data_IF_714184283317
#
_entry.id   IF_714184283317
#
_cell.length_a   1.000
_cell.length_b   1.000
_cell.length_c   1.000
_cell.angle_alpha   90.00
_cell.angle_beta   90.00
_cell.angle_gamma   90.00
#
_symmetry.space_group_name_H-M   'P 1'
#
loop_
_entity.id
_entity.type
_entity.pdbx_description
1 polymer ?
#
# COMPACT_ATOMS: atom_id res chain seq x y z
N UNK A 1 0.99 -26.73 -7.90
CA UNK A 1 1.63 -25.60 -7.38
C UNK A 1 2.01 -25.62 -5.96
N UNK A 2 3.05 -25.77 -4.99
CA UNK A 2 3.22 -25.62 -3.46
C UNK A 2 2.18 -25.10 -2.52
N UNK A 3 2.18 -25.38 -1.58
CA UNK A 3 0.97 -24.64 -0.90
C UNK A 3 1.65 -23.19 -0.32
N UNK A 4 3.09 -23.45 -0.27
CA UNK A 4 3.97 -22.31 0.33
C UNK A 4 4.01 -21.07 -1.22
N UNK A 5 4.12 -21.54 -2.17
CA UNK A 5 4.36 -20.55 -3.47
C UNK A 5 3.31 -19.90 -3.72
N UNK A 6 2.03 -20.71 -3.50
CA UNK A 6 0.72 -20.49 -3.96
C UNK A 6 0.53 -19.14 -3.11
N UNK A 7 1.06 -18.96 -1.17
CA UNK A 7 0.48 -18.24 -0.45
C UNK A 7 1.68 -16.57 -0.62
N UNK A 8 2.62 -17.12 -1.00
CA UNK A 8 3.64 -15.93 -1.12
C UNK A 8 3.61 -15.24 -2.61
N UNK A 9 2.92 -16.19 -3.72
CA UNK A 9 2.10 -15.35 -4.80
C UNK A 9 1.58 -14.47 -4.37
N UNK A 10 0.33 -14.73 -3.90
CA UNK A 10 -0.94 -14.49 -2.93
C UNK A 10 -0.47 -13.44 -2.27
N UNK A 11 0.33 -12.97 -1.26
CA UNK A 11 1.09 -12.07 -0.64
C UNK A 11 1.56 -10.99 -1.01
N UNK A 12 2.31 -11.53 -2.50
CA UNK A 12 3.07 -10.52 -3.39
C UNK A 12 2.30 -9.71 -3.88
N UNK A 13 0.69 -10.36 -4.50
CA UNK A 13 -0.03 -9.72 -5.37
C UNK A 13 -0.89 -8.82 -4.58
N UNK A 14 -1.26 -9.35 -2.64
CA UNK A 14 -1.81 -8.43 -1.83
C UNK A 14 -0.96 -6.70 -1.52
N UNK A 15 0.35 -7.23 -1.51
CA UNK A 15 1.30 -6.13 -1.29
C UNK A 15 1.50 -5.13 -2.27
N UNK A 16 1.46 -6.04 -3.99
CA UNK A 16 1.06 -4.84 -5.24
C UNK A 16 -0.11 -4.38 -5.06
N UNK A 17 -1.51 -4.86 -4.76
CA UNK A 17 -2.42 -4.51 -4.91
C UNK A 17 -2.34 -3.36 -3.76
N UNK A 18 -1.82 -3.34 -2.55
CA UNK A 18 -1.90 -2.21 -1.70
C UNK A 18 -0.98 -1.01 -2.26
N UNK A 19 0.34 -1.27 -2.54
CA UNK A 19 1.02 0.00 -3.59
C UNK A 19 0.08 0.61 -4.37
N UNK A 20 -0.80 -0.14 -5.41
CA UNK A 20 -0.99 0.50 -6.48
C UNK A 20 -2.18 1.33 -5.72
N UNK A 21 -2.78 0.68 -4.56
CA UNK A 21 -4.27 1.48 -4.03
C UNK A 21 -3.35 2.88 -3.62
N UNK A 22 -2.52 2.59 -2.77
CA UNK A 22 -1.59 3.74 -2.23
C UNK A 22 -1.16 5.02 -2.96
N UNK A 23 -0.79 4.92 -3.93
CA UNK A 23 -0.22 5.06 -5.07
C UNK A 23 -1.43 5.92 -5.89
N UNK A 24 -2.10 5.15 -6.20
CA UNK A 24 -3.80 5.33 -6.76
C UNK A 24 -4.04 6.99 -6.07
N UNK A 25 -4.29 6.81 -4.85
CA UNK A 25 -5.17 7.87 -4.14
C UNK A 25 -4.27 8.71 -3.21
N UNK A 26 -2.98 8.57 -3.14
CA UNK A 26 -2.23 9.58 -2.82
C UNK A 26 -1.86 10.95 -3.97
N UNK A 27 -1.89 9.77 -5.37
CA UNK A 27 -2.17 10.67 -6.52
C UNK A 27 -3.78 11.13 -6.94
N UNK A 28 -4.59 10.83 -6.87
CA UNK A 28 -5.58 11.62 -6.42
C UNK A 28 -5.79 12.52 -5.40
N UNK A 29 -4.86 12.14 -4.42
CA UNK A 29 -5.51 13.55 -3.01
C UNK A 29 -4.26 14.87 -4.09
N UNK A 30 -3.10 14.22 -4.74
CA UNK A 30 -2.67 15.31 -5.00
C UNK A 30 -3.34 16.39 -6.44
N UNK A 31 -3.69 15.45 -7.31
CA UNK A 31 -4.06 16.35 -8.39
C UNK A 31 -5.86 16.85 -8.26
N UNK A 32 -6.58 16.54 -7.03
CA UNK A 32 -7.47 17.34 -6.87
C UNK A 32 -7.95 18.13 -5.41
N UNK A 33 -6.91 17.77 -4.87
CA UNK A 33 -6.54 18.54 -3.17
C UNK A 33 -5.06 19.96 -3.70
N UNK A 34 -4.14 19.26 -3.41
CA UNK A 34 -3.10 20.15 -3.11
C UNK A 34 -1.93 20.55 -4.07
N UNK A 35 -1.75 19.67 -5.14
CA UNK A 35 -0.77 19.73 -6.06
C UNK A 35 -1.82 20.92 -7.10
N UNK A 36 -2.44 21.24 -7.25
CA UNK A 36 -3.61 22.36 -7.86
C UNK A 36 -2.78 23.83 -7.90
N UNK A 37 -2.10 23.76 -6.35
CA UNK A 37 -1.05 25.16 -6.37
C UNK A 37 -0.02 24.99 -7.36
N UNK A 38 0.84 24.24 -7.19
CA UNK A 38 2.24 23.92 -8.28
C UNK A 38 1.54 23.57 -9.55
N UNK A 39 0.28 23.01 -10.47
CA UNK A 39 -0.13 22.58 -11.66
C UNK A 39 0.45 23.75 -12.89
N UNK A 40 0.82 23.54 -13.57
CA UNK A 40 1.11 24.49 -14.38
C UNK A 40 2.30 25.22 -14.51
N UNK A 41 2.77 25.19 -13.06
CA UNK A 41 4.25 25.79 -13.00
C UNK A 41 5.44 25.14 -13.04
N UNK A 42 6.35 25.85 -13.45
CA UNK A 42 7.66 25.20 -13.74
C UNK A 42 8.66 25.02 -12.41
N UNK A 43 9.40 24.09 -11.96
CA UNK A 43 9.99 23.50 -10.60
C UNK A 43 11.37 25.08 -10.79
N UNK A 44 11.50 25.49 -9.74
CA UNK A 44 12.39 26.71 -9.78
C UNK A 44 13.93 25.69 -9.48
N UNK A 45 14.37 24.66 -9.48
CA UNK A 45 15.66 23.71 -9.89
C UNK A 45 15.62 23.43 -10.77
N UNK A 46 14.11 22.50 -11.68
CA UNK A 46 14.46 22.39 -13.06
C UNK A 46 13.50 23.33 -13.90
N UNK A 47 13.59 24.54 -14.28
CA UNK A 47 12.46 25.25 -14.98
C UNK A 47 11.65 24.59 -16.70
N UNK A 48 12.32 23.18 -17.01
CA UNK A 48 12.05 22.71 -18.06
C UNK A 48 10.75 21.83 -17.68
N UNK A 49 10.76 21.38 -16.35
CA UNK A 49 9.99 20.53 -15.75
C UNK A 49 8.54 21.12 -15.32
N UNK A 50 7.85 20.97 -16.16
CA UNK A 50 6.05 21.43 -15.36
C UNK A 50 5.81 20.75 -14.71
N UNK A 51 5.13 20.96 -13.58
CA UNK A 51 4.26 20.11 -13.08
C UNK A 51 3.04 19.69 -13.31
N UNK A 52 2.65 18.33 -13.86
CA UNK A 52 1.66 17.75 -14.57
C UNK A 52 0.99 16.58 -13.99
N UNK A 53 -0.18 16.02 -14.23
CA UNK A 53 -0.53 14.97 -13.10
C UNK A 53 0.16 14.12 -13.74
N UNK A 54 1.01 13.95 -14.61
CA UNK A 54 1.80 12.74 -15.04
C UNK A 54 2.79 12.74 -14.39
N UNK A 55 3.15 13.56 -14.38
CA UNK A 55 4.33 13.68 -13.26
C UNK A 55 4.62 13.09 -11.92
N UNK A 56 3.11 14.02 -11.36
CA UNK A 56 2.99 13.17 -10.14
C UNK A 56 2.67 11.95 -10.19
N UNK A 57 2.19 11.53 -11.11
CA UNK A 57 1.76 10.00 -11.02
C UNK A 57 3.41 8.94 -11.43
N UNK A 58 4.56 9.93 -11.84
CA UNK A 58 5.94 9.30 -12.08
C UNK A 58 6.31 9.15 -10.69
N UNK A 59 6.59 10.64 -9.77
CA UNK A 59 7.03 10.53 -8.96
C UNK A 59 6.68 9.48 -7.66
N UNK A 60 5.20 9.14 -7.90
CA UNK A 60 4.24 8.57 -7.01
C UNK A 60 4.24 7.19 -7.07
N UNK A 61 4.55 6.66 -8.14
CA UNK A 61 5.34 5.36 -8.29
C UNK A 61 6.28 4.89 -8.18
N UNK A 62 6.99 5.65 -8.30
CA UNK A 62 8.81 5.59 -8.30
C UNK A 62 9.16 5.58 -6.24
N UNK A 63 8.31 6.05 -5.65
CA UNK A 63 8.20 6.01 -4.57
C UNK A 63 7.53 4.55 -3.49
N UNK A 64 6.03 4.60 -4.46
CA UNK A 64 5.19 3.06 -4.03
C UNK A 64 5.61 1.78 -3.67
N UNK A 65 7.47 1.53 -4.31
CA UNK A 65 7.53 0.30 -4.32
C UNK A 65 8.03 -0.27 -3.22
N UNK A 66 8.55 0.36 -2.24
CA UNK A 66 8.91 0.39 -0.89
C UNK A 66 7.89 -0.42 -0.05
N UNK A 67 6.70 -0.05 -0.71
CA UNK A 67 5.52 -0.59 0.60
C UNK A 67 5.00 -1.86 -0.41
N UNK A 68 4.79 -2.68 -1.40
CA UNK A 68 5.06 -3.65 -2.42
C UNK A 68 5.91 -4.68 -0.71
N UNK A 69 7.64 -4.24 -0.89
CA UNK A 69 7.97 -5.74 -0.03
C UNK A 69 7.39 -5.66 1.50
N UNK A 70 7.42 -4.56 2.45
CA UNK A 70 6.78 -4.66 3.40
C UNK A 70 5.02 -4.95 4.13
N UNK A 71 4.56 -4.88 2.44
CA UNK A 71 2.99 -5.21 2.65
C UNK A 71 3.12 -6.72 2.60
N UNK A 72 3.63 -6.99 1.57
CA UNK A 72 3.91 -8.39 1.32
C UNK A 72 4.22 -9.44 2.20
N UNK A 73 5.65 -9.12 2.94
CA UNK A 73 6.03 -9.61 4.13
C UNK A 73 5.14 -9.83 4.90
N UNK A 74 4.08 -8.72 5.26
CA UNK A 74 3.47 -8.93 6.05
C UNK A 74 1.74 -9.52 6.04
N UNK A 75 1.51 -9.23 4.72
CA UNK A 75 0.46 -10.28 4.03
C UNK A 75 0.95 -11.86 4.49
N UNK A 76 1.93 -12.42 4.05
CA UNK A 76 2.54 -13.76 4.07
C UNK A 76 2.63 -14.43 5.35
N UNK A 77 2.76 -13.23 6.62
CA UNK A 77 2.12 -13.65 7.90
C UNK A 77 0.47 -13.18 8.41
N UNK A 78 -0.46 -13.16 7.27
CA UNK A 78 -1.91 -12.22 7.66
C UNK A 78 -2.56 -13.95 8.03
N UNK A 79 -2.05 -14.41 8.49
CA UNK A 79 -3.28 -15.61 9.32
C UNK A 79 -4.01 -15.21 10.39
N UNK A 80 -3.12 -14.95 11.73
CA UNK A 80 -3.82 -14.11 12.45
C UNK A 80 -4.50 -12.99 12.66
N UNK A 81 -5.42 -12.43 13.25
CA UNK A 81 -5.59 -11.07 13.54
C UNK A 81 -4.54 -9.90 13.99
N UNK A 82 -3.98 -10.23 14.50
CA UNK A 82 -2.86 -9.02 14.78
C UNK A 82 -1.98 -8.71 13.72
N UNK A 83 -1.77 -9.89 12.61
CA UNK A 83 -1.05 -9.51 11.55
C UNK A 83 -1.89 -9.02 10.44
N UNK A 84 -2.97 -9.48 10.58
CA UNK A 84 -3.87 -8.35 9.84
C UNK A 84 -3.94 -7.07 10.36
N UNK A 85 -4.10 -6.27 11.79
CA UNK A 85 -4.27 -4.89 12.03
C UNK A 85 -3.13 -4.53 11.74
N UNK A 86 -1.57 -5.13 11.96
CA UNK A 86 -0.61 -4.80 12.04
C UNK A 86 -0.27 -4.47 10.34
N UNK A 87 -0.71 -5.28 9.70
CA UNK A 87 -0.71 -5.05 7.84
C UNK A 87 -1.85 -3.68 7.29
N UNK A 88 -2.23 -3.85 8.35
CA UNK A 88 -3.27 -2.38 7.56
C UNK A 88 -3.01 -1.03 8.45
N UNK A 89 -2.85 -1.01 9.49
CA UNK A 89 -1.84 0.19 10.38
C UNK A 89 -0.56 0.36 9.68
N UNK A 90 0.26 -0.50 8.88
CA UNK A 90 1.56 -0.24 8.04
C UNK A 90 1.06 -0.02 6.39
N UNK A 91 -0.21 -0.52 6.00
CA UNK A 91 -0.78 0.32 4.80
C UNK A 91 -0.76 1.46 5.25
N UNK A 92 -1.91 2.15 6.33
CA UNK A 92 -2.20 3.42 6.80
C UNK A 92 -1.09 4.25 6.89
N UNK A 93 0.02 4.32 8.00
CA UNK A 93 1.15 4.65 7.84
C UNK A 93 2.26 4.69 6.43
N UNK A 94 2.52 3.40 5.48
CA UNK A 94 2.52 3.80 4.26
C UNK A 94 2.16 5.08 3.55
N UNK A 95 0.81 4.73 3.53
CA UNK A 95 -0.08 5.82 3.14
C UNK A 95 0.46 7.63 3.22
N UNK A 96 0.51 7.14 3.92
CA UNK A 96 0.91 8.80 5.00
C UNK A 96 2.32 9.05 4.34
N UNK A 97 3.52 8.02 4.55
CA UNK A 97 4.41 8.35 3.84
C UNK A 97 5.08 8.71 2.66
N UNK A 98 4.46 7.88 2.34
CA UNK A 98 3.82 8.16 0.44
C UNK A 98 3.81 9.55 0.07
N UNK A 99 2.72 9.66 0.72
CA UNK A 99 1.88 11.69 0.90
C UNK A 99 2.87 12.39 1.16
N UNK A 100 3.79 12.38 2.01
CA UNK A 100 4.86 13.15 2.51
C UNK A 100 6.04 13.27 1.78
N UNK A 101 6.69 12.03 1.26
CA UNK A 101 7.67 11.73 0.30
C UNK A 101 7.37 13.13 -0.71
N UNK A 102 6.53 12.46 -1.18
CA UNK A 102 6.33 13.13 -2.72
C UNK A 102 6.15 14.87 -2.75
N UNK A 103 5.66 15.08 -1.47
CA UNK A 103 5.33 16.66 -0.97
C UNK A 103 6.66 17.18 -0.78
N UNK A 104 7.22 16.40 0.02
CA UNK A 104 8.91 17.12 0.61
C UNK A 104 9.67 17.27 -0.79
N UNK A 105 9.69 16.11 -1.40
CA UNK A 105 10.34 16.67 -2.89
C UNK A 105 9.81 17.35 -3.79
N UNK A 106 8.47 17.74 -3.58
CA UNK A 106 8.00 18.69 -4.74
C UNK A 106 8.12 20.04 -3.69
N UNK A 107 8.08 20.27 -2.66
CA UNK A 107 8.45 21.31 -1.72
C UNK A 107 10.24 21.87 -1.90
N UNK A 108 10.95 21.03 -2.15
CA UNK A 108 12.44 21.39 -2.67
C UNK A 108 12.23 21.50 -3.66
N UNK A 109 11.75 20.72 -5.01
CA UNK A 109 12.04 21.60 -6.10
C UNK A 109 11.68 22.69 -6.48
N UNK A 110 10.64 23.54 -5.59
CA UNK A 110 10.42 24.63 -5.55
C UNK A 110 11.00 25.55 -4.47
N UNK A 111 12.29 25.40 -3.63
CA UNK A 111 12.82 26.17 -2.94
C UNK A 111 11.94 26.42 -1.28
N UNK A 112 11.06 25.81 -1.20
CA UNK A 112 10.63 25.57 -0.02
C UNK A 112 11.24 24.83 0.87
N UNK A 113 12.00 25.44 2.46
CA UNK A 113 12.44 24.45 3.49
C UNK A 113 11.24 24.13 3.98
N UNK A 114 10.96 23.21 4.02
CA UNK A 114 9.55 22.85 4.88
C UNK A 114 10.06 21.75 5.95
N UNK A 115 10.03 21.32 7.01
CA UNK A 115 10.40 20.50 8.24
C UNK A 115 9.37 19.05 8.14
N UNK A 116 10.06 17.98 8.10
CA UNK A 116 9.80 16.95 8.26
C UNK A 116 7.82 17.03 9.04
N UNK A 117 6.97 16.86 8.01
CA UNK A 117 5.45 16.91 8.42
C UNK A 117 4.93 17.96 8.11
N UNK A 118 5.38 19.32 7.97
CA UNK A 118 5.06 20.55 7.01
C UNK A 118 4.73 20.42 6.08
N UNK A 119 5.42 19.46 5.15
CA UNK A 119 4.94 18.88 3.41
C UNK A 119 3.65 18.43 3.48
N UNK A 120 3.41 17.71 4.35
CA UNK A 120 2.07 16.77 4.08
C UNK A 120 0.67 17.89 4.52
N UNK A 121 1.10 18.34 5.68
CA UNK A 121 0.10 19.71 5.88
C UNK A 121 -0.33 20.89 5.22
N UNK A 122 0.77 21.53 4.58
CA UNK A 122 0.89 22.44 4.01
C UNK A 122 0.05 21.95 2.25
N UNK A 123 0.51 21.14 1.76
CA UNK A 123 0.80 20.61 0.29
C UNK A 123 -0.09 19.47 0.08
N UNK A 124 -0.35 18.94 1.20
CA UNK A 124 -1.10 17.63 0.90
C UNK A 124 -2.60 17.28 1.76
N UNK A 125 -2.28 17.83 2.80
CA UNK A 125 -3.68 17.87 3.56
C UNK A 125 -4.81 18.57 3.11
N UNK A 126 -6.50 18.16 2.73
CA UNK A 126 -7.45 18.86 2.50
C UNK A 126 -8.43 17.86 3.03
N UNK A 127 -9.45 18.63 4.42
CA UNK A 127 -10.14 18.46 5.36
C UNK A 127 -11.21 17.57 5.08
N UNK A 128 -12.30 17.86 3.91
CA UNK A 128 -13.20 16.76 3.17
C UNK A 128 -11.59 15.08 2.37
N UNK A 129 -11.23 15.56 1.45
CA UNK A 129 -10.68 14.81 0.54
C UNK A 129 -9.41 14.18 1.57
N UNK A 130 -8.64 14.00 1.57
CA UNK A 130 -7.80 13.61 2.68
C UNK A 130 -8.00 12.33 3.04
N UNK A 131 -8.68 12.46 4.27
CA UNK A 131 -9.26 11.46 5.27
C UNK A 131 -10.35 10.63 4.50
N UNK A 132 -11.03 11.16 3.39
CA UNK A 132 -11.61 10.30 2.90
C UNK A 132 -11.09 8.98 1.98
N UNK A 133 -10.19 9.88 1.08
CA UNK A 133 -9.09 8.67 0.41
C UNK A 133 -8.37 7.99 1.07
N UNK A 134 -7.92 8.11 2.41
CA UNK A 134 -7.31 7.44 3.39
C UNK A 134 -8.24 6.61 3.82
N UNK A 135 -9.30 6.79 4.31
CA UNK A 135 -10.27 5.91 5.28
C UNK A 135 -10.75 5.04 3.94
N UNK A 136 -11.45 5.09 3.04
CA UNK A 136 -11.25 4.41 1.42
C UNK A 136 -10.19 3.66 1.26
N UNK A 137 -9.39 3.79 0.82
CA UNK A 137 -7.86 3.29 0.82
C UNK A 137 -7.60 1.91 1.36
N UNK A 138 -8.07 2.68 2.81
CA UNK A 138 -7.51 1.89 4.34
C UNK A 138 -8.52 0.54 4.44
N UNK A 139 -9.61 0.99 3.88
CA UNK A 139 -10.58 -0.28 3.90
C UNK A 139 -10.69 -1.22 3.10
N UNK A 140 -10.44 -0.67 1.73
CA UNK A 140 -10.01 -0.92 0.39
C UNK A 140 -9.17 -2.35 0.19
N UNK A 141 -7.88 -1.88 1.12
CA UNK A 141 -7.01 -2.15 1.84
C UNK A 141 -7.42 -3.68 2.76
N UNK A 142 -8.17 -3.84 3.80
CA UNK A 142 -7.95 -4.28 4.25
C UNK A 142 -9.52 -5.48 4.14
N UNK A 143 -10.42 -5.07 2.79
CA UNK A 143 -11.29 -5.91 2.16
C UNK A 143 -10.09 -7.26 1.18
N UNK A 144 -9.11 -6.46 0.20
CA UNK A 144 -8.26 -7.56 -0.55
C UNK A 144 -7.75 -8.16 0.68
N UNK A 145 -6.76 -7.80 1.51
CA UNK A 145 -5.78 -8.84 2.27
C UNK A 145 -6.79 -9.75 3.15
N UNK A 146 -8.27 -9.47 3.78
CA UNK A 146 -9.44 -10.76 3.80
C UNK A 146 -9.59 -11.77 2.70
N UNK A 147 -10.11 -11.15 1.80
CA UNK A 147 -10.43 -11.76 0.36
C UNK A 147 -9.07 -12.70 -0.09
N UNK A 148 -7.90 -12.28 -0.48
CA UNK A 148 -7.03 -13.13 -1.20
C UNK A 148 -6.41 -13.93 -0.29
N UNK A 149 -6.70 -13.47 1.26
CA UNK A 149 -5.83 -14.62 2.39
C UNK A 149 -6.79 -15.56 3.15
N UNK A 150 -7.83 -15.52 2.83
CA UNK A 150 -9.10 -16.10 2.93
C UNK A 150 -8.36 -17.64 2.26
N UNK A 151 -8.27 -17.05 0.97
CA UNK A 151 -8.57 -18.27 -0.18
C UNK A 151 -6.99 -19.63 0.19
N UNK A 152 -6.04 -18.60 0.83
CA UNK A 152 -4.88 -19.12 1.65
C UNK A 152 -5.04 -20.13 2.69
N UNK A 153 -5.92 -19.96 3.36
CA UNK A 153 -6.27 -20.53 4.42
C UNK A 153 -7.13 -21.65 4.94
N UNK A 154 -8.56 -21.57 3.50
CA UNK A 154 -8.97 -22.63 3.45
C UNK A 154 -8.24 -23.77 2.67
N UNK A 155 -7.67 -23.67 1.61
CA UNK A 155 -6.41 -24.67 1.73
C UNK A 155 -5.80 -25.10 2.15
N UNK A 156 -4.98 -24.34 3.39
CA UNK A 156 -4.01 -24.78 4.64
C UNK A 156 -4.65 -25.67 5.25
N UNK A 157 -6.05 -25.49 5.43
CA UNK A 157 -7.17 -26.51 6.46
C UNK A 157 -7.68 -27.57 5.83
N UNK A 158 -8.05 -27.83 4.78
CA UNK A 158 -7.93 -29.10 3.73
C UNK A 158 -7.17 -29.94 3.69
N UNK A 159 -5.79 -29.45 3.52
CA UNK A 159 -4.29 -30.13 3.43
C UNK A 159 -4.04 -30.82 4.41
N UNK A 160 -4.43 -30.04 5.70
CA UNK A 160 -3.77 -30.48 7.16
C UNK A 160 -5.23 -31.45 7.65
N UNK A 161 -6.78 -31.89 7.00
CA UNK A 161 -7.42 -32.96 7.16
C UNK A 161 -7.12 -34.24 6.54
N UNK A 162 -6.60 -33.52 5.78
CA UNK A 162 -6.31 -35.12 4.70
C UNK A 162 -4.99 -35.66 5.10
N UNK A 163 -4.29 -34.76 6.10
CA UNK A 163 -3.21 -35.43 6.26
C UNK A 163 -3.43 -36.55 8.01
N UNK A 164 -4.28 -35.90 8.53
CA UNK A 164 -4.65 -36.10 9.94
C UNK A 164 -5.40 -37.33 9.78
N UNK A 165 -6.51 -37.56 8.15
CA UNK A 165 -7.27 -38.38 8.27
C UNK A 165 -6.03 -40.22 7.64
N UNK A 166 -5.15 -39.53 6.47
CA UNK A 166 -4.44 -40.28 6.26
C UNK A 166 -2.94 -41.05 7.67
N UNK A 167 -2.65 -40.23 8.56
CA UNK A 167 -2.09 -40.80 9.79
C UNK A 167 -3.23 -41.87 10.59
N UNK A 168 -4.50 -41.61 10.45
CA UNK A 168 -5.13 -42.03 11.89
C UNK A 168 -5.88 -43.51 10.81
N UNK A 169 -6.24 -43.78 9.61
CA UNK A 169 -6.02 -44.72 8.74
C UNK A 169 -4.55 -45.61 8.60
N UNK A 170 -3.69 -45.24 8.64
CA UNK A 170 -1.96 -46.04 8.95
C UNK A 170 -2.26 -46.34 9.96
N UNK A 171 -3.06 -45.72 11.35
CA UNK A 171 -2.79 -46.13 12.82
C UNK A 171 -3.52 -47.27 13.17
N UNK A 172 -4.86 -46.83 11.92
CA UNK A 172 -6.16 -48.30 12.03
C UNK A 172 -5.11 -49.57 11.70
N UNK A 173 -4.21 -49.77 10.56
CA UNK A 173 -3.59 -50.58 9.93
C UNK A 173 -2.62 -51.49 11.02
N UNK A 174 -1.91 -50.62 11.88
CA UNK A 174 -0.34 -51.21 12.46
C UNK A 174 -1.31 -51.25 13.60
#
# INVERSE_FOLDING_TARGET
MAPQLRRAGLALLTGLAGAVMAATTVWANLVWGGGAGFMGSASDLTPTLVVTPALLALHVALAAPLLVFLLAILAAFSGPWPFRLLSVLMFAAGWYWLGETVTARLADDFGMALLPGEAFETLFWHAPLTPALWAGATAAYLFTLSRLMRFAQVAAIARNRDLRQGARAQKARN
#
